data_IF_853213330700
#
_entry.id   IF_853213330700
#
_cell.length_a   1.000
_cell.length_b   1.000
_cell.length_c   1.000
_cell.angle_alpha   90.00
_cell.angle_beta   90.00
_cell.angle_gamma   90.00
#
_symmetry.space_group_name_H-M   'P 1'
#
loop_
_entity.id
_entity.type
_entity.pdbx_description
1 polymer ?
#
# COMPACT_ATOMS: atom_id res chain seq x y z
N UNK A 1 -8.88 17.34 1.39
CA UNK A 1 -7.85 15.78 1.42
C UNK A 1 -8.63 14.67 1.24
N UNK A 2 -8.66 14.13 0.03
CA UNK A 2 -9.07 12.84 -0.17
C UNK A 2 -8.15 11.64 0.93
N UNK A 3 -9.40 11.08 1.90
CA UNK A 3 -9.10 10.41 2.82
C UNK A 3 -7.86 9.95 2.58
N UNK A 4 -6.79 10.04 3.62
CA UNK A 4 -5.42 9.13 2.91
C UNK A 4 -5.69 8.27 4.11
N UNK A 5 -5.25 7.01 4.35
CA UNK A 5 -4.94 6.08 5.39
C UNK A 5 -4.36 6.59 7.10
N UNK A 6 -4.77 6.46 7.62
CA UNK A 6 -4.42 6.89 8.80
C UNK A 6 -3.10 6.04 8.99
N UNK A 7 -1.96 6.88 9.92
CA UNK A 7 -0.63 6.38 9.85
C UNK A 7 -0.68 5.00 10.43
N UNK A 8 -1.47 4.48 11.26
CA UNK A 8 -1.71 3.55 11.60
C UNK A 8 -2.10 2.33 10.94
N UNK A 9 -3.01 2.53 9.74
CA UNK A 9 -3.42 1.74 8.83
C UNK A 9 -2.40 1.90 7.87
N UNK A 10 -1.66 2.69 7.34
CA UNK A 10 -0.54 2.20 6.92
C UNK A 10 0.57 1.40 7.36
N UNK A 11 1.19 1.44 8.85
CA UNK A 11 2.31 0.86 9.58
C UNK A 11 1.73 -1.00 9.39
N UNK A 12 0.05 -1.29 9.70
CA UNK A 12 -0.48 -2.23 9.78
C UNK A 12 -0.05 -3.13 8.48
N UNK A 13 -0.51 -2.50 7.64
CA UNK A 13 -0.40 -2.64 6.37
C UNK A 13 1.12 -3.33 5.99
N UNK A 14 1.79 -2.47 5.87
CA UNK A 14 3.31 -2.51 5.81
C UNK A 14 4.24 -3.81 6.75
N UNK A 15 3.21 -4.34 7.27
CA UNK A 15 3.69 -5.23 9.07
C UNK A 15 3.05 -6.68 7.92
N UNK A 16 1.70 -6.59 7.55
CA UNK A 16 1.02 -7.83 6.62
C UNK A 16 1.94 -7.69 5.34
N UNK A 17 2.36 -7.15 4.69
CA UNK A 17 2.92 -7.01 3.15
C UNK A 17 4.40 -8.18 3.72
N UNK A 18 5.18 -7.47 4.59
CA UNK A 18 5.99 -8.31 5.12
C UNK A 18 5.98 -9.84 5.80
N UNK A 19 5.21 -9.84 6.58
CA UNK A 19 4.77 -10.97 7.23
C UNK A 19 4.36 -11.91 5.44
N UNK A 20 3.48 -11.84 4.97
CA UNK A 20 2.70 -12.48 3.81
C UNK A 20 3.54 -12.86 2.99
N UNK A 21 4.53 -11.83 2.22
CA UNK A 21 5.68 -12.68 1.37
C UNK A 21 7.20 -12.09 1.83
N UNK A 22 7.22 -12.91 3.26
CA UNK A 22 8.22 -13.57 3.77
C UNK A 22 9.23 -13.96 3.02
N UNK A 23 9.17 -15.04 2.90
CA UNK A 23 9.18 -16.10 1.69
C UNK A 23 10.00 -15.34 0.37
N UNK A 24 9.60 -14.58 0.22
CA UNK A 24 9.60 -14.02 -1.48
C UNK A 24 10.61 -12.99 -1.23
N UNK A 25 10.73 -12.15 0.32
CA UNK A 25 11.39 -10.81 -0.18
C UNK A 25 12.65 -11.14 0.89
N UNK A 26 12.72 -12.33 1.23
CA UNK A 26 14.03 -12.80 2.65
C UNK A 26 15.22 -12.22 1.58
N UNK A 27 15.33 -12.39 0.41
CA UNK A 27 16.52 -12.10 -0.17
C UNK A 27 17.01 -11.05 -0.13
N UNK A 28 16.09 -9.69 0.46
CA UNK A 28 16.48 -8.67 -0.09
C UNK A 28 16.92 -8.51 1.77
N UNK A 29 17.81 -7.22 1.41
CA UNK A 29 18.45 -6.87 2.79
C UNK A 29 17.27 -6.05 3.63
N UNK A 30 17.34 -6.20 4.73
CA UNK A 30 16.09 -5.09 5.75
C UNK A 30 15.79 -3.65 5.17
N UNK A 31 16.20 -2.95 4.70
CA UNK A 31 16.19 -1.76 4.39
C UNK A 31 15.73 -1.93 2.87
N UNK A 32 15.97 -2.58 1.91
CA UNK A 32 15.26 -3.18 0.50
C UNK A 32 13.96 -3.93 0.99
N UNK A 33 13.91 -4.58 1.83
CA UNK A 33 12.33 -4.72 2.28
C UNK A 33 11.52 -3.76 2.57
N UNK A 34 12.10 -2.77 3.82
CA UNK A 34 11.14 -1.83 3.99
C UNK A 34 10.78 -0.94 3.49
N UNK A 35 11.84 -0.44 2.72
CA UNK A 35 11.16 0.05 0.64
C UNK A 35 10.05 -0.37 0.01
N UNK A 36 10.19 -1.79 -0.28
CA UNK A 36 9.17 -2.50 -0.97
C UNK A 36 8.38 -2.50 -0.55
N UNK A 37 7.79 -2.59 1.06
CA UNK A 37 6.72 -2.83 1.33
C UNK A 37 5.92 -1.03 1.97
N UNK A 38 6.65 -0.07 1.76
CA UNK A 38 6.50 1.50 1.75
C UNK A 38 5.71 1.40 0.34
N UNK A 39 6.54 1.32 -0.87
CA UNK A 39 6.13 1.26 -2.02
C UNK A 39 5.31 0.81 -2.66
N UNK A 40 4.78 -0.77 -2.01
CA UNK A 40 3.33 -1.33 -2.55
C UNK A 40 2.19 -0.84 -1.70
N UNK A 41 2.56 -0.37 -0.36
CA UNK A 41 1.25 0.49 0.26
C UNK A 41 1.03 1.23 -0.26
N UNK A 42 1.70 2.43 -0.70
CA UNK A 42 1.81 3.68 -1.84
C UNK A 42 1.52 3.57 -2.91
N UNK A 43 1.62 2.37 -3.46
CA UNK A 43 1.03 1.99 -5.06
C UNK A 43 -0.67 1.42 -4.72
N UNK A 44 -0.75 1.18 -3.68
CA UNK A 44 -2.09 0.68 -3.58
C UNK A 44 -2.94 1.81 -2.83
N UNK A 45 -2.62 2.96 -2.29
CA UNK A 45 -3.38 3.95 -1.60
C UNK A 45 -3.56 4.70 -3.04
N UNK A 46 -2.84 4.93 -4.07
CA UNK A 46 -2.97 5.17 -5.52
C UNK A 46 -4.27 4.97 -6.37
N UNK A 47 -3.92 3.55 -6.29
CA UNK A 47 -4.96 2.86 -6.90
C UNK A 47 -6.63 3.09 -6.39
N UNK A 48 -6.47 2.79 -5.25
CA UNK A 48 -7.65 2.99 -4.69
C UNK A 48 -8.44 4.50 -5.18
N UNK A 49 -7.45 5.70 -4.70
CA UNK A 49 -7.94 7.30 -5.16
C UNK A 49 -8.56 7.19 -6.02
N UNK A 50 -7.91 6.32 -7.23
CA UNK A 50 -8.37 6.40 -8.62
C UNK A 50 -9.35 5.65 -8.72
N UNK A 51 -9.53 4.74 -8.12
CA UNK A 51 -11.12 3.83 -7.98
C UNK A 51 -12.40 4.56 -7.76
N UNK A 52 -11.79 5.07 -6.64
CA UNK A 52 -12.78 6.41 -5.60
C UNK A 52 -12.91 7.30 -6.67
N UNK A 53 -12.73 7.46 -7.35
CA UNK A 53 -12.71 8.67 -8.25
C UNK A 53 -13.46 8.39 -9.48
N UNK A 54 -12.67 7.18 -10.48
CA UNK A 54 -13.95 6.43 -11.37
C UNK A 54 -15.17 6.29 -11.06
N UNK A 55 -15.30 5.46 -9.54
CA UNK A 55 -16.77 5.04 -9.56
C UNK A 55 -17.59 6.19 -9.05
N UNK A 56 -17.24 7.69 -8.40
CA UNK A 56 -18.06 8.90 -7.88
C UNK A 56 -18.40 9.86 -9.12
N UNK A 57 -17.65 9.13 -10.50
CA UNK A 57 -18.27 9.97 -11.85
C UNK A 57 -19.65 9.41 -12.00
N UNK A 58 -20.08 10.19 -12.41
CA UNK A 58 -22.22 9.59 -13.40
C UNK A 58 -21.11 9.13 -14.17
N UNK A 59 -21.98 8.02 -14.56
CA UNK A 59 -22.11 7.34 -16.17
C UNK A 59 -22.83 8.41 -16.52
N UNK A 60 -21.71 8.95 -17.64
CA UNK A 60 -22.90 9.59 -18.72
C UNK A 60 -24.19 8.60 -19.64
#
# INVERSE_FOLDING_TARGET
MEKSFSSQSRKKLQKMMMEVFTTEIHTLNPELQSILADDMVTAFQNRLVVFQKIQSKPTA
#
